data_IF_964818714512
#
_entry.id   IF_964818714512
#
_cell.length_a   1.000
_cell.length_b   1.000
_cell.length_c   1.000
_cell.angle_alpha   90.00
_cell.angle_beta   90.00
_cell.angle_gamma   90.00
#
_symmetry.space_group_name_H-M   'P 1'
#
loop_
_entity.id
_entity.type
_entity.pdbx_description
1 polymer ?
#
# COMPACT_ATOMS: atom_id res chain seq x y z
N UNK A 1 -6.51 -20.81 -1.68
CA UNK A 1 -5.59 -20.06 -0.82
C UNK A 1 -5.16 -18.99 -2.06
N UNK A 2 -5.67 -17.27 -1.15
CA UNK A 2 -5.37 -16.12 -2.17
C UNK A 2 -5.06 -15.51 -1.06
N UNK A 3 -3.97 -14.37 -1.15
CA UNK A 3 -3.98 -13.63 -0.43
C UNK A 3 -3.17 -12.43 -0.99
N UNK A 4 -3.75 -11.43 -1.00
CA UNK A 4 -3.70 -9.63 -1.71
C UNK A 4 -3.15 -9.03 -1.05
N UNK A 5 -2.04 -8.28 -1.75
CA UNK A 5 -1.13 -7.41 -1.02
C UNK A 5 -1.97 -5.59 -1.08
N UNK A 6 -2.15 -5.09 -0.13
CA UNK A 6 -2.57 -3.57 0.09
C UNK A 6 -1.09 -2.80 -0.06
N UNK A 7 -1.45 -1.75 -0.74
CA UNK A 7 0.37 -0.88 -1.08
C UNK A 7 0.15 0.33 -0.97
N UNK A 8 0.82 1.54 -1.07
CA UNK A 8 0.23 2.33 -1.64
C UNK A 8 1.51 3.23 -0.80
N UNK A 9 1.91 4.65 -1.58
CA UNK A 9 2.69 5.79 -0.77
C UNK A 9 1.97 6.47 0.50
N UNK A 10 2.96 6.18 1.62
CA UNK A 10 2.28 6.88 2.97
C UNK A 10 1.54 7.90 2.79
N UNK A 11 0.45 7.61 3.73
CA UNK A 11 -0.68 8.62 3.75
C UNK A 11 -1.70 8.28 2.71
N UNK A 12 -1.78 7.60 1.85
CA UNK A 12 -2.81 7.27 0.57
C UNK A 12 -4.29 6.61 1.11
N UNK A 13 -3.83 5.89 2.46
CA UNK A 13 -5.56 5.60 3.20
C UNK A 13 -4.99 3.87 3.58
N UNK A 14 -4.08 3.30 3.36
CA UNK A 14 -3.82 2.14 3.55
C UNK A 14 -4.81 1.81 5.39
N UNK A 15 -3.92 2.00 6.53
CA UNK A 15 -4.52 1.66 7.05
C UNK A 15 -5.78 1.93 7.80
N UNK A 16 -6.88 3.48 7.29
CA UNK A 16 -8.04 3.63 7.17
C UNK A 16 -8.84 2.32 6.65
N UNK A 17 -8.00 2.29 5.23
CA UNK A 17 -9.09 1.01 4.37
C UNK A 17 -9.04 -0.64 4.75
N UNK A 18 -7.87 -0.96 5.50
CA UNK A 18 -7.48 -1.96 6.32
C UNK A 18 -8.35 -2.18 7.82
N UNK A 19 -8.77 -1.10 8.03
CA UNK A 19 -9.84 -0.97 9.60
C UNK A 19 -11.54 -1.33 9.19
N UNK A 20 -11.30 -0.31 7.65
CA UNK A 20 -12.78 -0.71 7.26
C UNK A 20 -13.16 -2.05 6.89
N UNK A 21 -12.10 -2.87 6.20
CA UNK A 21 -12.25 -3.93 5.61
C UNK A 21 -11.80 -4.60 6.88
N UNK A 22 -11.64 -4.91 8.38
CA UNK A 22 -11.52 -6.03 9.28
C UNK A 22 -13.28 -5.64 9.71
N UNK A 23 -13.63 -4.16 10.07
CA UNK A 23 -14.76 -3.89 10.73
C UNK A 23 -16.10 -4.99 9.53
N UNK A 24 -15.60 -5.33 8.67
CA UNK A 24 -16.05 -5.80 7.70
C UNK A 24 -16.17 -7.69 7.59
N UNK A 25 -14.90 -8.09 8.46
CA UNK A 25 -14.98 -9.50 8.60
C UNK A 25 -13.85 -10.03 7.54
N UNK A 26 -13.16 -8.96 7.37
CA UNK A 26 -11.74 -9.42 6.04
C UNK A 26 -10.32 -9.75 7.29
N UNK A 27 -9.92 -11.23 7.32
CA UNK A 27 -8.55 -10.70 7.87
C UNK A 27 -7.34 -10.18 6.96
N UNK A 28 -7.01 -8.97 8.12
CA UNK A 28 -5.82 -8.12 6.93
C UNK A 28 -4.66 -8.25 7.80
N UNK A 29 -3.73 -8.69 8.07
CA UNK A 29 -2.12 -8.78 8.63
C UNK A 29 -1.76 -6.78 8.71
N UNK A 30 -1.67 -6.41 9.79
CA UNK A 30 -1.00 -5.25 9.62
C UNK A 30 1.03 -5.48 9.28
N UNK A 31 0.99 -5.54 8.56
CA UNK A 31 2.77 -6.00 8.32
C UNK A 31 3.58 -5.09 8.50
N UNK A 32 3.77 -4.01 9.35
CA UNK A 32 4.32 -3.15 10.10
C UNK A 32 4.19 -3.46 11.77
N UNK A 33 3.00 -4.05 12.39
CA UNK A 33 3.04 -4.32 13.24
C UNK A 33 3.60 -6.17 13.10
N UNK A 34 3.41 -6.84 12.50
CA UNK A 34 4.16 -8.04 12.31
C UNK A 34 5.79 -8.34 12.26
N UNK A 35 6.56 -7.17 11.68
CA UNK A 35 7.84 -7.08 11.49
C UNK A 35 8.58 -6.70 12.70
N UNK A 36 7.53 -5.86 13.59
CA UNK A 36 7.88 -5.53 15.18
C UNK A 36 7.74 -6.49 16.05
N UNK A 37 6.67 -7.39 15.87
CA UNK A 37 6.44 -8.36 16.72
C UNK A 37 7.45 -9.83 16.87
N UNK A 38 8.09 -9.98 15.23
CA UNK A 38 8.51 -11.06 15.33
C UNK A 38 10.48 -10.64 15.38
N UNK A 39 10.47 -9.16 15.44
CA UNK A 39 12.00 -8.60 15.54
C UNK A 39 13.05 -8.83 14.31
N UNK A 40 11.89 -8.41 12.93
CA UNK A 40 12.49 -7.97 11.55
C UNK A 40 13.29 -6.46 10.99
N UNK A 41 13.08 -5.77 12.04
CA UNK A 41 13.64 -4.46 11.76
C UNK A 41 14.81 -4.35 12.16
N UNK A 42 15.74 -4.43 10.90
CA UNK A 42 17.53 -4.50 10.86
C UNK A 42 17.63 -2.81 11.49
N UNK A 43 19.13 -2.35 10.71
CA UNK A 43 19.73 -1.44 11.01
C UNK A 43 18.75 0.37 10.79
N UNK A 44 18.66 1.22 11.79
CA UNK A 44 18.28 2.51 12.08
C UNK A 44 18.76 3.18 10.65
N UNK A 45 18.39 3.61 9.42
CA UNK A 45 18.69 4.56 8.74
C UNK A 45 18.49 6.09 9.19
N UNK A 46 19.50 6.45 9.99
CA UNK A 46 18.90 7.98 10.72
C UNK A 46 18.66 9.04 9.83
N UNK A 47 19.45 9.08 8.56
CA UNK A 47 18.82 10.34 7.71
C UNK A 47 17.35 10.04 7.04
N UNK A 48 16.51 9.10 7.52
CA UNK A 48 15.35 8.72 6.70
C UNK A 48 14.30 8.33 8.26
N UNK A 49 14.66 8.35 9.09
CA UNK A 49 14.40 7.90 10.59
C UNK A 49 13.60 6.64 10.43
N UNK A 50 13.98 5.64 9.22
CA UNK A 50 13.52 4.01 9.21
C UNK A 50 14.23 3.25 9.16
N UNK A 51 13.57 2.22 9.67
CA UNK A 51 14.65 0.52 9.88
C UNK A 51 14.80 0.04 8.31
N UNK A 52 15.64 -0.18 8.43
CA UNK A 52 15.94 -1.41 6.68
C UNK A 52 14.59 -2.68 7.79
N UNK A 53 14.35 -3.58 6.56
CA UNK A 53 14.00 -4.54 6.72
C UNK A 53 14.24 -5.29 5.48
N UNK A 54 15.12 -6.63 5.91
CA UNK A 54 14.92 -7.60 5.01
C UNK A 54 13.90 -8.45 4.04
N UNK A 55 14.04 -8.40 3.04
CA UNK A 55 12.78 -8.73 2.12
C UNK A 55 12.10 -10.27 1.77
N UNK A 56 13.15 -10.74 2.54
CA UNK A 56 13.32 -12.37 1.82
C UNK A 56 13.17 -12.97 3.15
N UNK A 57 13.72 -12.39 4.59
CA UNK A 57 13.11 -12.55 5.60
C UNK A 57 11.85 -12.23 5.96
N UNK A 58 11.17 -10.93 5.55
CA UNK A 58 9.97 -10.74 5.67
C UNK A 58 9.25 -11.73 5.38
N UNK A 59 9.32 -12.18 4.03
CA UNK A 59 8.43 -12.93 3.50
C UNK A 59 7.98 -14.51 3.61
N UNK A 60 9.57 -14.98 4.04
CA UNK A 60 9.67 -16.00 4.67
C UNK A 60 8.84 -16.16 5.90
N UNK A 61 9.01 -14.98 6.64
CA UNK A 61 8.04 -14.33 8.09
C UNK A 61 6.72 -15.14 7.88
N UNK A 62 6.17 -14.86 6.80
CA UNK A 62 5.04 -14.42 6.13
C UNK A 62 3.96 -15.62 5.58
N UNK A 63 4.95 -16.98 5.21
CA UNK A 63 4.41 -17.79 4.34
C UNK A 63 3.58 -18.97 4.79
N UNK A 64 3.31 -19.02 6.42
CA UNK A 64 2.11 -19.34 6.93
C UNK A 64 0.71 -18.86 6.23
N UNK A 65 0.38 -17.59 5.89
CA UNK A 65 -0.45 -16.99 5.17
C UNK A 65 -0.89 -17.57 4.06
N UNK A 66 0.44 -18.06 3.42
CA UNK A 66 0.32 -18.07 1.83
C UNK A 66 -0.22 -19.90 1.89
N UNK A 67 -0.47 -20.63 3.42
CA UNK A 67 -0.80 -21.87 3.69
C UNK A 67 -2.38 -21.98 4.51
N UNK A 68 -2.59 -20.72 4.71
CA UNK A 68 -3.99 -21.07 5.28
C UNK A 68 -4.71 -20.75 4.41
N UNK A 69 -6.19 -21.84 4.51
CA UNK A 69 -7.30 -21.66 3.57
C UNK A 69 -7.78 -20.35 3.94
N UNK A 70 -8.49 -19.89 2.45
CA UNK A 70 -8.96 -18.64 2.63
C UNK A 70 -8.62 -17.49 2.20
N UNK A 71 -9.41 -16.20 2.06
CA UNK A 71 -8.75 -15.05 2.04
C UNK A 71 -8.15 -14.61 2.71
N UNK A 72 -6.58 -14.29 2.57
CA UNK A 72 -6.27 -12.70 3.90
C UNK A 72 -5.93 -11.88 2.82
N UNK A 73 -5.82 -10.72 3.61
CA UNK A 73 -4.98 -9.62 2.89
C UNK A 73 -3.94 -8.83 4.31
N UNK A 74 -2.54 -8.28 3.38
CA UNK A 74 -2.00 -7.91 4.34
C UNK A 74 -1.26 -6.77 3.68
N UNK A 75 -0.73 -5.06 4.87
CA UNK A 75 -1.15 -4.21 4.45
C UNK A 75 0.07 -3.65 4.88
N UNK A 76 0.89 -3.02 3.80
CA UNK A 76 2.06 -2.02 4.21
C UNK A 76 2.71 -1.41 2.63
N UNK A 77 3.46 -0.45 3.34
CA UNK A 77 4.14 0.16 1.71
C UNK A 77 5.20 -0.80 0.80
N UNK A 78 5.71 -1.61 1.91
CA UNK A 78 6.53 -3.04 1.17
C UNK A 78 5.84 -4.41 0.60
N UNK A 79 4.41 -4.38 0.85
CA UNK A 79 3.89 -5.16 0.70
C UNK A 79 3.26 -5.81 -0.85
N UNK A 80 4.17 -5.18 -1.42
CA UNK A 80 3.86 -5.47 -2.70
C UNK A 80 5.47 -6.18 -2.97
N UNK A 81 6.31 -6.37 -2.65
CA UNK A 81 7.51 -7.02 -2.63
C UNK A 81 7.45 -8.47 -1.93
N UNK A 82 6.04 -8.68 -1.42
CA UNK A 82 5.69 -10.33 -1.01
C UNK A 82 5.51 -10.93 -1.59
N UNK A 83 5.69 -12.06 -1.53
CA UNK A 83 5.12 -13.38 -2.64
C UNK A 83 3.23 -13.28 -2.57
N UNK A 84 2.76 -12.57 -3.26
CA UNK A 84 1.00 -12.82 -3.24
C UNK A 84 0.42 -13.29 -4.41
N UNK A 85 -1.22 -13.17 -4.54
CA UNK A 85 -1.79 -13.53 -5.38
C UNK A 85 -2.10 -12.62 -6.43
N UNK A 86 -2.40 -11.20 -5.48
CA UNK A 86 -2.45 -9.82 -6.42
C UNK A 86 -2.35 -8.53 -5.48
N UNK A 87 -1.68 -7.81 -6.25
CA UNK A 87 -1.49 -6.48 -5.54
C UNK A 87 -2.31 -5.53 -5.78
N UNK A 88 -2.85 -4.59 -4.67
CA UNK A 88 -3.56 -4.25 -4.51
C UNK A 88 -2.98 -2.58 -4.12
N UNK A 89 -2.87 -1.68 -5.32
CA UNK A 89 -2.14 -0.16 -4.50
C UNK A 89 -3.00 0.97 -4.60
N UNK A 90 -3.07 1.71 -3.33
CA UNK A 90 -3.87 2.74 -3.43
C UNK A 90 -3.37 3.97 -3.49
N UNK A 91 -3.79 4.41 -4.33
CA UNK A 91 -3.11 5.72 -5.03
C UNK A 91 -4.05 6.82 -4.33
N UNK A 92 -3.62 7.90 -4.46
CA UNK A 92 -3.68 9.41 -3.42
C UNK A 92 -3.29 10.82 -4.82
N UNK A 93 -4.22 11.67 -4.91
CA UNK A 93 -3.92 13.31 -5.63
C UNK A 93 -2.38 13.64 -4.70
N UNK A 94 -1.78 14.14 -5.52
CA UNK A 94 -0.53 14.63 -4.51
C UNK A 94 -0.82 16.00 -3.55
N UNK A 95 -1.81 16.49 -4.22
CA UNK A 95 -2.15 17.80 -3.00
C UNK A 95 -2.94 17.64 -2.25
N UNK A 96 -3.87 16.24 -2.30
CA UNK A 96 -4.48 15.62 -1.34
C UNK A 96 -3.69 15.07 -0.49
N UNK A 97 -2.72 14.11 -0.78
CA UNK A 97 -1.75 13.65 0.02
C UNK A 97 -0.46 14.48 0.99
N UNK A 98 -0.27 15.51 0.08
CA UNK A 98 0.41 16.20 0.63
C UNK A 98 -0.31 17.21 2.55
N UNK A 99 -1.59 17.12 2.42
CA UNK A 99 -2.35 17.92 3.42
C UNK A 99 -2.36 16.56 3.92
N UNK A 100 -2.75 15.64 3.95
CA UNK A 100 -2.72 14.75 4.73
C UNK A 100 -1.67 13.96 5.60
N UNK A 101 -0.50 14.12 5.07
CA UNK A 101 0.62 14.08 5.58
C UNK A 101 1.38 15.18 6.16
N UNK A 102 1.19 16.40 6.27
CA UNK A 102 1.29 17.63 7.07
C UNK A 102 0.13 17.47 7.80
N UNK A 103 -1.12 17.21 7.69
CA UNK A 103 -2.06 17.06 9.14
C UNK A 103 -1.57 15.68 10.31
N UNK A 104 -0.62 14.57 9.63
CA UNK A 104 0.03 13.75 10.43
C UNK A 104 1.10 14.18 11.33
N UNK A 105 1.70 15.44 10.49
CA UNK A 105 2.70 16.39 11.39
C UNK A 105 4.45 15.67 10.77
N UNK A 106 4.19 15.24 9.81
CA UNK A 106 4.88 14.93 8.96
C UNK A 106 5.87 16.58 8.00
N UNK A 107 7.29 16.50 8.56
CA UNK A 107 8.02 17.92 7.69
C UNK A 107 7.79 18.11 6.90
N UNK A 108 8.63 19.20 6.02
CA UNK A 108 8.57 19.59 4.76
C UNK A 108 8.80 19.00 3.90
N UNK A 109 10.11 18.19 3.98
CA UNK A 109 11.24 17.57 3.50
C UNK A 109 10.26 16.07 2.67
N UNK A 110 9.94 15.91 4.25
CA UNK A 110 9.06 14.11 4.51
C UNK A 110 7.60 14.12 3.47
N UNK A 111 6.81 15.24 3.53
CA UNK A 111 6.25 15.48 2.49
C UNK A 111 6.27 15.55 1.27
N UNK A 112 7.23 16.53 1.06
CA UNK A 112 7.84 16.63 -0.53
C UNK A 112 8.51 15.18 -1.12
N UNK A 113 9.42 14.13 -0.63
CA UNK A 113 9.72 13.29 -0.68
C UNK A 113 8.77 11.83 -0.84
N UNK A 114 7.55 12.14 -0.07
CA UNK A 114 6.54 11.00 -0.12
C UNK A 114 5.84 11.66 -1.29
N UNK A 115 5.38 12.44 -1.88
CA UNK A 115 4.63 13.25 -2.77
C UNK A 115 5.19 13.04 -3.99
N UNK A 116 6.22 13.20 -4.36
CA UNK A 116 7.06 12.75 -5.48
C UNK A 116 7.33 11.62 -6.36
N UNK A 117 7.05 10.60 -4.91
CA UNK A 117 7.07 9.55 -4.87
C UNK A 117 5.92 8.89 -5.61
N UNK A 118 4.74 9.40 -5.10
CA UNK A 118 3.57 9.40 -5.32
C UNK A 118 3.19 9.78 -7.03
N UNK A 119 3.54 10.95 -7.48
CA UNK A 119 3.71 11.75 -8.97
C UNK A 119 4.16 11.01 -9.92
N UNK A 120 5.21 10.24 -9.27
CA UNK A 120 6.38 9.96 -10.06
C UNK A 120 5.84 8.10 -9.91
N UNK A 121 4.76 7.40 -9.87
CA UNK A 121 3.88 6.21 -9.58
C UNK A 121 5.30 5.23 -9.51
N UNK A 122 6.08 5.53 -8.03
CA UNK A 122 6.98 4.45 -7.69
C UNK A 122 6.59 3.62 -7.46
N UNK A 123 5.74 3.52 -6.24
CA UNK A 123 5.37 2.18 -5.51
C UNK A 123 3.92 0.93 -6.83
N UNK A 124 3.75 1.86 -7.73
CA UNK A 124 3.25 1.40 -9.04
C UNK A 124 3.96 0.43 -9.86
N UNK A 125 5.22 1.40 -10.60
CA UNK A 125 6.26 1.22 -11.27
C UNK A 125 6.71 -0.71 -10.72
N UNK A 126 7.18 -0.17 -9.46
CA UNK A 126 7.54 -1.34 -8.87
C UNK A 126 6.47 -2.83 -8.17
N UNK A 127 5.53 -2.59 -8.46
CA UNK A 127 4.69 -3.36 -8.27
C UNK A 127 4.44 -4.30 -9.88
N UNK A 128 4.87 -3.35 -10.27
CA UNK A 128 4.61 -3.90 -11.71
C UNK A 128 5.86 -4.85 -12.80
N UNK A 129 6.96 -4.94 -11.80
CA UNK A 129 7.67 -4.99 -12.37
C UNK A 129 7.67 -6.80 -12.34
N UNK A 130 6.94 -7.36 -11.23
CA UNK A 130 6.51 -8.37 -10.65
C UNK A 130 5.40 -9.43 -12.01
N UNK A 131 5.64 -10.42 -12.24
CA UNK A 131 4.15 -11.18 -13.15
C UNK A 131 2.88 -10.99 -12.08
N UNK A 132 2.71 -10.71 -10.85
CA UNK A 132 1.77 -10.89 -10.41
C UNK A 132 0.78 -9.64 -10.49
N UNK A 133 -0.38 -10.15 -10.74
CA UNK A 133 -1.54 -9.19 -11.30
C UNK A 133 -1.65 -7.77 -10.53
N UNK A 134 -1.81 -6.90 -10.62
CA UNK A 134 -1.59 -5.69 -9.86
C UNK A 134 -3.39 -4.71 -10.63
N UNK A 135 -3.63 -4.53 -9.01
CA UNK A 135 -4.73 -3.37 -9.48
C UNK A 135 -4.77 -1.69 -8.56
N UNK A 136 -5.15 -0.80 -8.99
CA UNK A 136 -4.86 0.55 -9.05
C UNK A 136 -6.45 1.25 -8.10
N UNK A 137 -6.67 1.15 -7.01
CA UNK A 137 -7.69 2.01 -6.21
C UNK A 137 -7.11 3.77 -6.14
N UNK A 138 -8.13 4.73 -6.45
CA UNK A 138 -7.61 6.16 -6.23
C UNK A 138 -9.05 5.88 -4.86
N UNK A 139 -7.79 6.99 -4.04
CA UNK A 139 -8.02 7.03 -2.55
C UNK A 139 -8.44 8.69 -2.04
N UNK A 140 -8.18 9.37 -3.19
CA UNK A 140 -8.54 11.18 -3.15
C UNK A 140 -9.16 11.73 -2.52
N UNK A 141 -10.58 11.52 -3.16
CA UNK A 141 -11.83 11.83 -2.77
C UNK A 141 -12.57 11.30 -2.19
N UNK A 142 -12.65 10.30 -2.15
CA UNK A 142 -13.49 9.04 -1.44
C UNK A 142 -13.80 8.80 -0.36
N UNK A 143 -15.00 8.23 0.13
CA UNK A 143 -14.66 7.89 1.13
C UNK A 143 -13.89 6.02 1.44
N UNK A 144 -13.91 6.31 2.48
CA UNK A 144 -12.54 5.18 3.29
C UNK A 144 -13.83 4.02 2.86
N UNK A 145 -15.32 3.63 3.09
CA UNK A 145 -16.46 2.95 2.64
C UNK A 145 -16.52 2.39 1.37
N UNK A 146 -16.02 3.50 0.40
CA UNK A 146 -15.72 2.90 -1.32
C UNK A 146 -14.42 2.47 -1.82
N UNK A 147 -13.33 3.24 -0.91
CA UNK A 147 -12.26 2.27 -1.70
C UNK A 147 -11.95 1.23 -0.93
N UNK A 148 -12.82 0.30 -0.09
CA UNK A 148 -13.20 -0.64 0.31
C UNK A 148 -13.98 -1.66 -0.34
N UNK A 149 -14.80 -1.15 -0.84
CA UNK A 149 -16.06 -1.89 -1.93
C UNK A 149 -14.91 -2.20 -2.84
N UNK A 150 -14.23 -1.12 -3.26
CA UNK A 150 -13.44 -1.01 -4.81
C UNK A 150 -12.09 -2.23 -4.44
N UNK A 151 -11.80 -2.60 -3.15
CA UNK A 151 -10.88 -4.17 -2.93
C UNK A 151 -11.98 -5.06 -2.58
N UNK A 152 -13.18 -5.05 -2.21
CA UNK A 152 -13.80 -6.26 -2.31
C UNK A 152 -14.46 -6.98 -3.35
N UNK A 153 -14.38 -5.32 -4.57
CA UNK A 153 -15.03 -6.41 -5.52
C UNK A 153 -13.54 -7.23 -6.52
N UNK A 154 -12.48 -6.48 -6.50
CA UNK A 154 -10.77 -6.95 -6.79
C UNK A 154 -10.69 -8.60 -6.04
N UNK A 155 -10.55 -8.64 -4.78
CA UNK A 155 -10.71 -10.21 -4.58
C UNK A 155 -11.97 -10.58 -4.56
N UNK A 156 -12.88 -10.56 -5.29
CA UNK A 156 -14.27 -11.11 -5.59
C UNK A 156 -13.89 -11.90 -7.32
N UNK A 157 -12.76 -11.03 -8.00
CA UNK A 157 -12.89 -11.28 -9.19
C UNK A 157 -13.78 -10.31 -10.37
N UNK A 158 -13.77 -9.04 -9.50
CA UNK A 158 -14.71 -7.98 -9.95
C UNK A 158 -13.55 -7.20 -10.61
N UNK A 159 -12.53 -7.16 -10.98
CA UNK A 159 -11.18 -6.70 -10.92
C UNK A 159 -11.15 -5.60 -12.35
N UNK A 160 -12.21 -5.55 -13.70
CA UNK A 160 -12.24 -4.82 -14.89
C UNK A 160 -11.74 -3.26 -14.65
N UNK A 161 -12.54 -2.62 -13.89
CA UNK A 161 -12.62 -1.09 -13.30
C UNK A 161 -11.35 -0.87 -12.84
N UNK A 162 -10.33 -1.70 -12.21
CA UNK A 162 -9.10 -1.33 -11.61
C UNK A 162 -7.58 -1.74 -11.85
N UNK A 163 -7.47 -2.22 -12.89
CA UNK A 163 -6.37 -1.96 -13.84
C UNK A 163 -5.96 -0.53 -14.08
N UNK A 164 -4.06 -1.08 -13.75
CA UNK A 164 -3.46 -0.18 -13.76
C UNK A 164 -3.14 0.90 -14.87
N UNK A 165 -2.91 2.34 -14.50
CA UNK A 165 -2.47 2.89 -15.91
C UNK A 165 -3.86 4.35 -15.85
N UNK A 166 -4.88 4.18 -14.69
CA UNK A 166 -5.99 4.81 -15.18
C UNK A 166 -5.94 6.12 -14.07
N UNK A 167 -4.90 6.24 -13.01
CA UNK A 167 -4.81 7.56 -12.56
C UNK A 167 -3.63 8.00 -13.00
N UNK A 168 -3.93 9.45 -13.00
CA UNK A 168 -2.56 10.47 -14.15
C UNK A 168 -2.41 11.31 -12.99
N UNK A 169 -1.20 11.82 -12.61
CA UNK A 169 -1.02 13.03 -11.82
C UNK A 169 0.10 13.83 -12.40
N UNK A 170 0.05 14.25 -14.05
CA UNK A 170 0.83 14.91 -15.03
C UNK A 170 0.30 16.17 -14.65
N UNK A 171 -0.86 16.52 -14.08
CA UNK A 171 -1.49 18.08 -14.03
C UNK A 171 -0.48 18.79 -12.62
N UNK A 172 -0.17 18.18 -11.55
CA UNK A 172 -0.17 18.31 -10.86
C UNK A 172 1.71 18.09 -10.51
N UNK A 173 2.35 17.54 -11.54
CA UNK A 173 4.04 17.36 -11.24
C UNK A 173 5.55 18.82 -11.33
N UNK A 174 4.26 19.57 -12.15
CA UNK A 174 5.22 21.49 -12.26
C UNK A 174 5.03 21.77 -10.76
N UNK A 175 4.19 21.41 -9.79
CA UNK A 175 4.35 22.10 -8.56
C UNK A 175 5.00 21.45 -7.64
N UNK A 176 5.43 20.05 -8.01
CA UNK A 176 6.09 19.37 -6.73
C UNK A 176 7.45 19.18 -7.25
N UNK A 177 8.13 19.59 -7.99
CA UNK A 177 9.35 19.39 -8.85
C UNK A 177 9.75 20.86 -9.43
#
# INVERSE_FOLDING_TARGET
>A
MTLFAITGTPGTGKSSVSAELRSRGYDVLDVKAHIRAHGLMGALDEARDTHEVDLDDLNDSLEYLREEEGLHLMESHLSHFMDCSGIIVLRCRPSVLADRLRARGYGPDKVRENVQSEVQDVILCEATESDIPVFEVDCSDSDVSVSADAIENIVKGESSDYLPGKTDWSEEMEEWF
#
